data_IF_077502408937
#
_entry.id   IF_077502408937
#
_cell.length_a   1.000
_cell.length_b   1.000
_cell.length_c   1.000
_cell.angle_alpha   90.00
_cell.angle_beta   90.00
_cell.angle_gamma   90.00
#
_symmetry.space_group_name_H-M   'P 1'
#
loop_
_entity.id
_entity.type
_entity.pdbx_description
1 polymer ?
#
# COMPACT_ATOMS: atom_id res chain seq x y z
N UNK A 1 -6.62 14.05 44.89
CA UNK A 1 -6.33 13.09 44.79
C UNK A 1 -6.92 11.87 43.65
N UNK A 2 -8.29 11.84 43.56
CA UNK A 2 -8.69 10.52 43.14
C UNK A 2 -8.32 10.79 41.74
N UNK A 3 -7.78 11.71 40.66
CA UNK A 3 -7.22 11.34 39.83
C UNK A 3 -5.95 11.21 39.52
N UNK A 4 -5.16 11.23 40.05
CA UNK A 4 -3.38 11.51 40.53
C UNK A 4 -2.97 9.86 39.80
N UNK A 5 -3.77 9.41 40.21
CA UNK A 5 -3.56 7.47 39.98
C UNK A 5 -3.64 7.35 37.88
N UNK A 6 -4.85 7.45 37.81
CA UNK A 6 -5.05 7.71 36.28
C UNK A 6 -3.70 8.55 35.61
N UNK A 7 -3.72 9.64 35.86
CA UNK A 7 -2.44 10.93 35.30
C UNK A 7 -0.97 9.78 35.22
N UNK A 8 -0.95 9.26 36.68
CA UNK A 8 0.47 8.66 36.54
C UNK A 8 0.28 7.38 35.56
N UNK A 9 -0.71 6.48 35.51
CA UNK A 9 -0.88 5.55 34.71
C UNK A 9 -1.04 6.10 33.07
N UNK A 10 -1.51 7.44 32.70
CA UNK A 10 -1.35 7.45 30.91
C UNK A 10 0.46 7.99 31.05
N UNK A 11 0.52 8.78 31.85
CA UNK A 11 2.42 9.19 32.04
C UNK A 11 3.08 8.09 31.19
N UNK A 12 3.05 7.05 32.58
CA UNK A 12 4.30 5.92 32.30
C UNK A 12 3.65 4.93 31.63
N UNK A 13 2.23 4.55 30.74
CA UNK A 13 1.77 3.52 29.85
C UNK A 13 2.94 3.95 28.60
N UNK A 14 3.35 5.05 27.63
CA UNK A 14 3.79 4.92 26.80
C UNK A 14 5.39 4.49 26.66
N UNK A 15 6.29 4.00 28.28
CA UNK A 15 7.62 3.63 28.20
C UNK A 15 7.03 1.89 28.46
N UNK A 16 6.19 1.68 28.61
CA UNK A 16 6.55 0.20 28.01
C UNK A 16 5.94 -0.58 26.50
N UNK A 17 5.33 0.67 25.86
CA UNK A 17 5.36 0.35 24.91
C UNK A 17 6.57 0.54 23.78
N UNK A 18 6.40 -0.70 22.79
CA UNK A 18 7.00 -0.36 21.97
C UNK A 18 6.64 0.16 20.73
N UNK A 19 7.11 0.92 20.16
CA UNK A 19 6.75 1.70 18.89
C UNK A 19 6.82 1.02 17.83
N UNK A 20 5.89 0.84 16.47
CA UNK A 20 5.97 0.10 15.62
C UNK A 20 6.91 0.85 14.51
N UNK A 21 7.88 0.72 14.32
CA UNK A 21 8.55 1.67 13.38
C UNK A 21 8.98 0.94 12.23
N UNK A 22 8.43 1.02 11.42
CA UNK A 22 8.46 0.40 9.62
C UNK A 22 8.95 1.35 8.69
N UNK A 23 10.54 0.61 8.23
CA UNK A 23 11.13 0.98 7.30
C UNK A 23 10.72 0.79 5.89
N UNK A 24 10.75 1.97 5.39
CA UNK A 24 9.28 1.55 3.71
C UNK A 24 10.11 1.95 3.05
N UNK A 25 11.53 2.96 2.98
CA UNK A 25 11.88 3.71 1.89
C UNK A 25 13.45 3.75 2.14
N UNK A 26 14.05 3.59 0.72
CA UNK A 26 15.67 3.62 1.04
C UNK A 26 16.11 4.89 0.13
N UNK A 27 14.59 5.72 -0.73
CA UNK A 27 14.56 6.21 -1.61
C UNK A 27 15.53 8.02 -1.62
N UNK A 28 16.00 8.35 -2.21
CA UNK A 28 17.35 9.07 -2.13
C UNK A 28 16.08 10.37 -2.00
N UNK A 29 16.27 11.69 -0.77
CA UNK A 29 15.37 12.46 -0.76
C UNK A 29 15.43 13.58 -1.57
N UNK A 30 16.13 13.72 -2.92
CA UNK A 30 15.84 14.54 -3.87
C UNK A 30 15.02 13.82 -5.06
N UNK A 31 14.71 12.94 -4.76
CA UNK A 31 13.86 12.04 -5.98
C UNK A 31 12.50 13.28 -6.73
N UNK A 32 12.43 13.66 -7.85
CA UNK A 32 11.23 13.87 -8.28
C UNK A 32 10.16 12.76 -8.67
N UNK A 33 8.95 12.92 -8.00
CA UNK A 33 7.86 11.91 -8.26
C UNK A 33 7.00 12.65 -9.22
N UNK A 34 6.68 11.31 -10.04
CA UNK A 34 5.62 11.35 -10.92
C UNK A 34 4.40 10.79 -10.53
N UNK A 35 3.42 11.28 -10.96
CA UNK A 35 1.64 10.59 -10.65
C UNK A 35 0.99 10.21 -11.88
N UNK A 36 -0.03 9.17 -11.88
CA UNK A 36 -0.91 8.57 -13.03
C UNK A 36 -1.88 8.47 -12.44
N UNK A 37 -3.20 8.93 -12.12
CA UNK A 37 -4.34 9.06 -11.59
C UNK A 37 -5.14 7.81 -12.73
N UNK A 38 -5.57 7.06 -12.07
CA UNK A 38 -6.76 6.40 -13.08
C UNK A 38 -8.16 6.25 -12.28
N UNK A 39 -9.29 5.28 -12.85
CA UNK A 39 -10.45 5.15 -11.68
C UNK A 39 -10.32 4.93 -10.61
N UNK A 40 -9.02 4.13 -10.27
CA UNK A 40 -9.15 3.00 -9.46
C UNK A 40 -7.37 3.47 -8.47
N UNK A 41 -6.53 4.05 -9.15
CA UNK A 41 -5.20 4.04 -8.69
C UNK A 41 -4.68 5.39 -8.75
N UNK A 42 -3.82 5.17 -7.73
CA UNK A 42 -2.91 6.81 -8.26
C UNK A 42 -1.53 6.15 -8.28
N UNK A 43 -0.70 6.01 -8.98
CA UNK A 43 0.79 5.36 -9.19
C UNK A 43 1.07 6.45 -9.16
N UNK A 44 2.56 6.35 -8.37
CA UNK A 44 3.16 7.13 -7.70
C UNK A 44 4.62 6.66 -8.06
N UNK A 45 5.40 7.24 -8.51
CA UNK A 45 6.72 6.61 -8.90
C UNK A 45 7.99 8.00 -9.20
N UNK A 46 9.04 7.63 -9.14
CA UNK A 46 10.32 8.53 -9.20
C UNK A 46 10.71 8.64 -10.84
N UNK A 47 10.75 9.87 -11.09
CA UNK A 47 10.89 10.19 -12.85
C UNK A 47 11.80 9.27 -13.57
N UNK A 48 12.89 8.92 -12.82
CA UNK A 48 13.64 7.55 -13.41
C UNK A 48 13.21 6.42 -13.43
N UNK A 49 11.56 6.12 -13.11
CA UNK A 49 10.79 4.66 -13.78
C UNK A 49 10.53 5.28 -14.84
N UNK A 50 10.28 6.14 -15.45
CA UNK A 50 9.85 6.27 -16.67
C UNK A 50 8.57 6.18 -17.08
N UNK A 51 8.43 5.25 -18.75
CA UNK A 51 7.06 4.95 -19.13
C UNK A 51 7.14 3.62 -18.28
N UNK A 52 7.28 3.06 -17.58
CA UNK A 52 7.28 1.71 -16.78
C UNK A 52 6.39 2.12 -15.70
N UNK A 53 5.81 3.15 -15.33
CA UNK A 53 5.04 3.93 -14.32
C UNK A 53 4.04 3.71 -15.12
N UNK A 54 3.55 4.04 -16.85
CA UNK A 54 2.10 4.07 -17.16
C UNK A 54 2.06 2.72 -17.58
N UNK A 55 2.98 1.60 -17.68
CA UNK A 55 2.55 0.33 -17.86
C UNK A 55 2.10 -0.44 -16.38
N UNK A 56 2.62 -0.57 -15.08
CA UNK A 56 2.06 -0.52 -14.50
C UNK A 56 0.64 0.23 -14.03
N UNK A 57 0.45 1.21 -14.41
CA UNK A 57 -0.80 1.85 -14.27
C UNK A 57 -1.90 0.89 -14.94
N UNK A 58 -1.72 0.90 -16.00
CA UNK A 58 -2.27 -0.29 -17.35
C UNK A 58 -2.40 -1.65 -16.77
N UNK A 59 -1.71 -2.19 -15.93
CA UNK A 59 -1.79 -3.56 -15.65
C UNK A 59 -2.50 -3.81 -14.34
N UNK A 60 -2.45 -2.64 -13.43
CA UNK A 60 -3.18 -2.51 -12.23
C UNK A 60 -4.85 -2.39 -12.81
N UNK A 61 -5.11 -1.59 -13.52
CA UNK A 61 -6.40 -1.42 -14.15
C UNK A 61 -7.13 -3.21 -14.73
N UNK A 62 -6.23 -3.53 -15.51
CA UNK A 62 -6.93 -4.83 -16.03
C UNK A 62 -6.75 -6.36 -15.04
N UNK A 63 -5.68 -6.19 -14.07
CA UNK A 63 -5.69 -6.91 -13.10
C UNK A 63 -7.11 -6.65 -12.25
N UNK A 64 -7.47 -5.66 -11.99
CA UNK A 64 -9.17 -4.91 -11.22
C UNK A 64 -9.89 -5.75 -12.49
N UNK A 65 -9.94 -5.69 -13.07
CA UNK A 65 -11.38 -5.93 -14.33
C UNK A 65 -10.98 -7.43 -13.92
N UNK A 66 -9.62 -8.35 -14.35
CA UNK A 66 -9.82 -10.10 -13.85
C UNK A 66 -10.35 -10.17 -12.48
N UNK A 67 -10.00 -9.62 -11.55
CA UNK A 67 -10.74 -9.64 -10.06
C UNK A 67 -11.30 -9.41 -9.64
N UNK A 68 -12.67 -8.27 -10.37
CA UNK A 68 -13.32 -8.17 -9.68
C UNK A 68 -14.54 -9.45 -9.60
N UNK A 69 -14.36 -9.77 -10.64
CA UNK A 69 -15.63 -11.15 -10.71
C UNK A 69 -15.66 -12.18 -9.80
N UNK A 70 -14.62 -12.29 -9.15
CA UNK A 70 -14.31 -13.45 -7.70
C UNK A 70 -14.69 -12.49 -6.56
N UNK A 71 -14.45 -11.99 -6.65
CA UNK A 71 -13.98 -10.09 -5.27
C UNK A 71 -15.73 -9.59 -5.21
N UNK A 72 -16.83 -9.84 -5.41
CA UNK A 72 -18.07 -8.99 -5.73
C UNK A 72 -17.81 -7.72 -5.30
N UNK A 73 -18.21 -7.18 -6.79
CA UNK A 73 -17.78 -5.44 -6.89
C UNK A 73 -17.08 -4.50 -5.90
N UNK A 74 -15.86 -4.58 -5.39
CA UNK A 74 -15.45 -3.21 -4.69
C UNK A 74 -15.08 -2.21 -5.07
N UNK A 75 -15.50 -0.96 -4.57
CA UNK A 75 -14.79 0.14 -5.13
C UNK A 75 -14.24 0.96 -4.10
N UNK A 76 -12.67 0.96 -4.61
CA UNK A 76 -11.36 1.51 -3.71
C UNK A 76 -10.95 2.35 -4.85
N UNK A 77 -10.08 3.74 -4.29
CA UNK A 77 -8.75 4.55 -4.58
C UNK A 77 -8.17 4.30 -4.10
N UNK A 78 -6.90 3.64 -4.55
CA UNK A 78 -5.34 3.18 -3.81
C UNK A 78 -3.99 3.73 -4.32
N UNK A 79 -3.76 4.56 -3.54
CA UNK A 79 -2.08 4.89 -3.46
C UNK A 79 -1.39 4.00 -4.39
N UNK A 80 -0.71 3.77 -4.73
CA UNK A 80 0.45 2.33 -5.51
C UNK A 80 1.88 3.18 -5.53
N UNK A 81 2.74 3.37 -4.54
CA UNK A 81 4.00 3.72 -4.33
C UNK A 81 5.44 2.95 -5.04
N UNK A 82 5.82 3.55 -5.80
CA UNK A 82 7.18 2.95 -6.51
C UNK A 82 8.79 2.96 -5.99
N UNK A 83 8.94 2.26 -5.13
CA UNK A 83 10.38 2.33 -4.89
C UNK A 83 11.54 1.74 -5.26
N UNK A 84 11.84 2.90 -6.65
CA UNK A 84 12.57 2.04 -7.55
C UNK A 84 14.07 2.44 -7.13
N UNK A 85 14.51 2.55 -6.08
CA UNK A 85 16.31 2.66 -5.57
C UNK A 85 16.18 1.31 -4.64
N UNK A 86 15.10 0.56 -4.46
CA UNK A 86 15.57 -0.73 -3.83
C UNK A 86 16.34 -1.75 -4.53
N UNK A 87 17.27 -2.71 -3.97
CA UNK A 87 18.18 -3.68 -3.56
C UNK A 87 16.88 -4.60 -3.63
N UNK A 88 15.65 -4.74 -3.09
CA UNK A 88 14.88 -5.72 -2.76
C UNK A 88 13.85 -5.95 -3.45
N UNK A 89 13.09 -6.75 -4.11
CA UNK A 89 12.46 -7.14 -5.13
C UNK A 89 11.11 -7.23 -3.76
N UNK A 90 10.29 -6.61 -4.03
CA UNK A 90 8.84 -6.91 -3.47
C UNK A 90 7.64 -6.04 -3.22
N UNK A 91 6.87 -6.58 -2.95
CA UNK A 91 5.39 -5.54 -2.73
C UNK A 91 4.60 -5.59 -1.33
N UNK A 92 4.35 -4.64 -0.57
CA UNK A 92 3.23 -4.85 0.69
C UNK A 92 2.64 -3.91 0.42
N UNK A 93 1.05 -4.63 0.83
CA UNK A 93 -0.25 -3.67 0.83
C UNK A 93 -0.19 -3.12 2.66
N UNK A 94 -0.17 -1.88 2.46
CA UNK A 94 -0.39 -1.14 3.99
C UNK A 94 -1.73 -0.72 4.10
N UNK A 95 -2.46 -0.73 5.07
CA UNK A 95 -3.59 -0.84 5.04
C UNK A 95 -4.38 0.65 5.87
N UNK A 96 -3.38 1.53 6.55
CA UNK A 96 -3.91 2.57 7.02
C UNK A 96 -2.81 3.52 7.20
N UNK A 97 -2.75 4.63 6.29
CA UNK A 97 -3.73 5.06 4.92
C UNK A 97 -3.20 3.58 4.07
N UNK A 98 -4.29 3.14 3.44
CA UNK A 98 -4.32 2.06 2.61
C UNK A 98 -3.34 2.40 1.11
N UNK A 99 -2.46 1.74 0.97
CA UNK A 99 -1.65 1.90 -0.08
C UNK A 99 -0.96 0.38 0.00
N UNK A 100 -0.38 0.60 -1.79
CA UNK A 100 0.35 -0.13 -1.81
C UNK A 100 2.03 0.34 -1.89
N UNK A 101 3.01 -0.43 -1.44
CA UNK A 101 4.67 0.22 -2.18
C UNK A 101 4.87 -0.97 -2.38
N UNK A 102 5.32 -0.75 -3.67
CA UNK A 102 6.36 -1.69 -4.66
C UNK A 102 7.65 -1.45 -4.75
N UNK A 103 8.62 -2.33 -4.69
CA UNK A 103 9.98 -2.50 -4.82
C UNK A 103 10.57 -3.04 -6.31
N UNK A 104 10.24 -2.56 -7.01
CA UNK A 104 10.01 -3.30 -8.43
C UNK A 104 11.44 -3.52 -8.84
N UNK A 105 12.08 -5.28 -9.36
CA UNK A 105 13.44 -5.60 -9.44
C UNK A 105 13.85 -5.06 -10.82
N UNK A 106 15.09 -4.16 -10.49
CA UNK A 106 15.39 -4.26 -12.00
C UNK A 106 16.10 -4.95 -12.63
N UNK A 107 15.28 -5.53 -13.90
CA UNK A 107 15.59 -6.52 -15.04
C UNK A 107 15.26 -7.82 -14.89
N UNK A 108 14.56 -8.48 -14.23
CA UNK A 108 13.66 -9.99 -13.98
C UNK A 108 13.17 -9.94 -15.24
N UNK A 109 13.46 -10.42 -16.46
CA UNK A 109 12.75 -10.81 -17.72
C UNK A 109 12.53 -12.38 -18.17
N UNK A 110 13.27 -13.11 -17.44
CA UNK A 110 13.10 -14.83 -17.30
C UNK A 110 11.87 -15.68 -16.82
N UNK A 111 10.62 -14.71 -16.39
CA UNK A 111 9.39 -15.58 -16.12
C UNK A 111 8.48 -15.75 -17.28
N UNK A 112 8.01 -16.62 -17.48
CA UNK A 112 7.28 -16.95 -18.62
C UNK A 112 5.46 -16.14 -18.67
N UNK A 113 5.57 -15.45 -17.49
CA UNK A 113 4.18 -14.15 -16.86
C UNK A 113 5.46 -12.78 -16.95
N UNK A 114 4.93 -11.96 -17.03
CA UNK A 114 5.26 -10.34 -17.52
C UNK A 114 5.34 -10.13 -15.64
N UNK A 115 6.40 -9.67 -15.36
CA UNK A 115 6.75 -9.43 -13.64
C UNK A 115 6.02 -9.04 -12.83
N UNK A 116 5.46 -7.67 -14.10
CA UNK A 116 4.63 -5.97 -13.80
C UNK A 116 3.01 -6.93 -13.21
N UNK A 117 2.84 -7.39 -14.10
CA UNK A 117 1.33 -8.67 -14.56
C UNK A 117 1.11 -9.00 -13.15
N UNK A 118 2.48 -10.15 -12.93
CA UNK A 118 2.25 -10.95 -11.80
C UNK A 118 2.57 -10.28 -10.40
N UNK A 119 2.93 -9.18 -10.32
CA UNK A 119 2.89 -8.23 -9.01
C UNK A 119 1.73 -7.55 -9.09
N UNK A 120 1.18 -7.28 -10.09
CA UNK A 120 -0.54 -6.69 -9.73
C UNK A 120 -1.25 -6.89 -9.35
N UNK A 121 -1.01 -7.98 -9.71
CA UNK A 121 -2.30 -9.22 -9.57
C UNK A 121 -2.02 -9.56 -8.05
N UNK A 122 -0.77 -10.04 -7.62
CA UNK A 122 -0.27 -10.56 -6.52
C UNK A 122 -0.59 -9.46 -5.03
N UNK A 123 -0.57 -8.24 -5.38
CA UNK A 123 -0.85 -7.19 -4.53
C UNK A 123 -2.30 -6.55 -4.43
N UNK A 124 -2.98 -6.63 -5.66
CA UNK A 124 -4.24 -6.08 -5.61
C UNK A 124 -5.24 -7.68 -4.98
N UNK A 125 -4.90 -8.72 -5.32
CA UNK A 125 -5.14 -9.74 -4.53
C UNK A 125 -5.37 -9.58 -2.85
N UNK A 126 -4.21 -9.04 -2.27
CA UNK A 126 -4.40 -8.81 -0.71
C UNK A 126 -5.11 -7.23 -0.46
N UNK A 127 -5.51 -6.31 -1.27
CA UNK A 127 -6.00 -5.34 -1.31
C UNK A 127 -7.54 -5.54 -1.18
N UNK A 128 -8.14 -6.44 -2.31
CA UNK A 128 -9.01 -7.58 -2.74
C UNK A 128 -9.65 -8.34 -1.21
N UNK A 129 -8.82 -9.10 -0.37
CA UNK A 129 -8.98 -9.81 0.92
C UNK A 129 -9.41 -8.70 2.01
N UNK A 130 -8.41 -7.72 2.04
CA UNK A 130 -8.20 -6.66 3.46
C UNK A 130 -9.93 -6.05 3.03
N UNK A 131 -10.15 -5.47 1.69
CA UNK A 131 -11.16 -4.80 1.83
C UNK A 131 -12.36 -5.14 2.04
N UNK A 132 -12.63 -6.83 1.48
CA UNK A 132 -13.62 -7.41 1.78
C UNK A 132 -13.76 -7.34 3.37
N UNK A 133 -12.63 -7.70 4.13
CA UNK A 133 -13.18 -7.58 5.87
C UNK A 133 -13.49 -6.43 6.15
N UNK A 134 -13.68 -5.24 5.73
CA UNK A 134 -14.49 -4.10 5.98
C UNK A 134 -15.89 -4.20 6.05
N UNK A 135 -16.85 -5.40 5.22
CA UNK A 135 -17.68 -5.28 5.57
C UNK A 135 -18.50 -5.41 6.36
N UNK A 136 -18.70 -4.76 7.25
CA UNK A 136 -19.28 -4.86 9.16
C UNK A 136 -18.55 -3.99 9.73
N UNK A 137 -17.47 -3.39 9.92
CA UNK A 137 -16.78 -2.71 11.00
C UNK A 137 -17.22 -1.34 10.45
N UNK A 138 -17.50 -0.85 11.45
CA UNK A 138 -18.35 0.73 11.82
C UNK A 138 -17.49 1.79 11.48
N UNK A 139 -17.92 2.86 11.14
CA UNK A 139 -17.15 3.61 10.58
C UNK A 139 -15.94 4.03 11.90
N UNK A 140 -16.67 4.50 13.13
CA UNK A 140 -15.76 4.38 14.46
C UNK A 140 -14.65 3.41 14.85
N UNK A 141 -14.91 2.74 14.29
CA UNK A 141 -14.10 1.11 14.65
C UNK A 141 -12.78 1.33 13.43
N UNK A 142 -13.22 1.97 12.52
CA UNK A 142 -12.18 2.45 11.34
C UNK A 142 -11.02 3.17 11.68
N UNK A 143 -11.82 4.58 12.65
CA UNK A 143 -11.46 5.80 12.60
C UNK A 143 -9.99 5.06 14.08
N UNK A 144 -10.51 4.39 15.06
CA UNK A 144 -9.63 4.24 15.97
C UNK A 144 -8.57 3.28 15.74
N UNK A 145 -8.99 2.56 14.24
CA UNK A 145 -7.93 1.14 13.71
C UNK A 145 -6.94 2.07 12.92
N UNK A 146 -6.97 3.75 13.22
CA UNK A 146 -6.23 4.48 11.82
C UNK A 146 -6.17 4.92 10.55
N UNK A 147 -7.82 4.26 10.49
CA UNK A 147 -8.16 4.36 8.35
C UNK A 147 -9.47 5.99 8.87
N UNK A 148 -8.72 7.03 8.27
CA UNK A 148 -10.02 8.62 8.26
C UNK A 148 -10.32 8.61 6.90
#
# INVERSE_FOLDING_TARGET
MRFLGAILIFLFLPLALFSQYYDIGEDPGNIKWLKIETGRFKVIFPESYGDEGQLLARKLELAYEELKGDFNYLDFNIPVVVHSYSTRTNGTVVWAPKRIELYPSPGEHDMPVDPVEQLAIHELTHVFQVSSMKKGISKVGRTILGEH
#
